data_IF_170358319815
#
_entry.id   IF_170358319815
#
_cell.length_a   1.000
_cell.length_b   1.000
_cell.length_c   1.000
_cell.angle_alpha   90.00
_cell.angle_beta   90.00
_cell.angle_gamma   90.00
#
_symmetry.space_group_name_H-M   'P 1'
#
loop_
_entity.id
_entity.type
_entity.pdbx_description
1 polymer ?
#
# COMPACT_ATOMS: atom_id res chain seq x y z
N UNK A 1 -1.45 -1.86 2.74
CA UNK A 1 -1.91 -2.81 3.82
C UNK A 1 -2.64 -2.45 4.77
N UNK A 2 -2.23 -1.57 5.73
CA UNK A 2 -3.04 -1.47 7.47
C UNK A 2 -3.92 -0.27 6.39
N UNK A 3 -4.04 0.70 5.67
CA UNK A 3 -5.35 1.66 5.16
C UNK A 3 -6.10 0.88 4.73
N UNK A 4 -5.89 -0.09 4.09
CA UNK A 4 -6.91 -1.45 3.31
C UNK A 4 -7.85 -2.18 4.12
N UNK A 5 -7.49 -2.27 5.38
CA UNK A 5 -7.79 -2.93 6.42
C UNK A 5 -8.21 -4.51 5.97
N UNK A 6 -6.78 -5.06 5.56
CA UNK A 6 -7.09 -6.35 5.05
C UNK A 6 -5.90 -6.87 5.38
N UNK A 7 -5.96 -8.23 5.51
CA UNK A 7 -5.07 -9.38 6.25
C UNK A 7 -3.83 -8.71 6.14
N UNK A 8 -2.91 -8.84 6.95
CA UNK A 8 -3.27 -9.15 8.65
C UNK A 8 -3.42 -8.10 9.58
N UNK A 9 -4.16 -7.40 8.70
CA UNK A 9 -4.66 -5.70 9.77
C UNK A 9 -6.30 -5.83 9.80
N UNK A 10 -6.78 -6.88 9.39
CA UNK A 10 -8.60 -6.96 8.90
C UNK A 10 -9.51 -7.39 10.24
N UNK A 11 -8.84 -6.59 11.57
CA UNK A 11 -9.59 -6.40 12.85
C UNK A 11 -11.30 -6.00 12.72
N UNK A 12 -11.41 -4.72 11.94
CA UNK A 12 -13.13 -4.90 11.77
C UNK A 12 -14.05 -6.01 11.22
N UNK A 13 -13.51 -6.80 9.87
CA UNK A 13 -13.95 -7.73 9.47
C UNK A 13 -13.97 -9.21 9.96
N UNK A 14 -13.27 -9.38 11.09
CA UNK A 14 -12.38 -10.31 11.39
C UNK A 14 -13.83 -11.27 12.01
N UNK A 15 -13.90 -12.42 10.58
CA UNK A 15 -15.08 -13.63 11.08
C UNK A 15 -14.88 -14.59 12.27
N UNK A 16 -13.66 -14.45 12.16
CA UNK A 16 -13.37 -15.82 13.69
C UNK A 16 -13.82 -14.89 14.89
N UNK A 17 -13.56 -13.67 15.07
CA UNK A 17 -13.87 -12.76 16.50
C UNK A 17 -15.01 -12.25 16.48
N UNK A 18 -15.68 -11.91 15.08
CA UNK A 18 -16.97 -11.10 15.39
C UNK A 18 -18.12 -11.54 14.13
N UNK A 19 -17.90 -12.16 13.67
CA UNK A 19 -18.84 -13.29 12.76
C UNK A 19 -18.83 -12.24 11.17
N UNK A 20 -18.28 -11.86 11.22
CA UNK A 20 -17.83 -10.90 9.65
C UNK A 20 -17.84 -9.62 10.03
N UNK A 21 -18.21 -9.07 11.59
CA UNK A 21 -18.29 -7.54 11.80
C UNK A 21 -19.48 -6.61 11.16
N UNK A 22 -19.47 -6.39 10.60
CA UNK A 22 -20.31 -4.90 10.12
C UNK A 22 -21.04 -5.63 8.61
N UNK A 23 -20.48 -6.52 8.47
CA UNK A 23 -20.92 -6.79 7.14
C UNK A 23 -22.23 -7.64 7.42
N UNK A 24 -22.60 -8.01 8.47
CA UNK A 24 -23.68 -9.13 8.83
C UNK A 24 -25.20 -7.96 8.94
N UNK A 25 -25.35 -6.60 8.81
CA UNK A 25 -25.67 -5.76 9.07
C UNK A 25 -26.63 -5.31 7.59
N UNK A 26 -25.79 -5.59 6.50
CA UNK A 26 -25.77 -5.04 5.08
C UNK A 26 -27.00 -6.15 4.21
N UNK A 27 -27.59 -5.51 3.47
CA UNK A 27 -28.41 -6.16 2.29
C UNK A 27 -27.49 -6.74 1.43
N UNK A 28 -27.76 -7.50 0.17
CA UNK A 28 -26.95 -8.03 -0.47
C UNK A 28 -26.24 -7.15 -1.75
N UNK A 29 -27.19 -6.05 -1.89
CA UNK A 29 -26.71 -4.81 -2.94
C UNK A 29 -25.64 -3.79 -1.91
N UNK A 30 -26.15 -3.41 -0.78
CA UNK A 30 -25.50 -2.86 -0.39
C UNK A 30 -23.70 -3.27 0.06
N UNK A 31 -23.96 -4.72 0.77
CA UNK A 31 -22.37 -5.55 0.84
C UNK A 31 -21.61 -5.67 -0.51
N UNK A 32 -22.45 -5.41 -1.36
CA UNK A 32 -21.41 -5.92 -2.71
C UNK A 32 -20.86 -4.55 -3.04
N UNK A 33 -21.49 -3.29 -2.62
CA UNK A 33 -20.98 -1.48 -2.90
C UNK A 33 -19.20 -1.76 -1.77
N UNK A 34 -19.64 -2.26 -0.58
CA UNK A 34 -18.21 -2.01 0.32
C UNK A 34 -17.69 -2.93 -0.03
N UNK A 35 -17.60 -4.23 -0.98
CA UNK A 35 -16.46 -5.32 -1.40
C UNK A 35 -16.05 -4.18 -2.33
N UNK A 36 -16.30 -3.75 -3.51
CA UNK A 36 -16.18 -3.09 -4.47
C UNK A 36 -15.32 -1.92 -4.06
N UNK A 37 -15.96 -1.01 -3.00
CA UNK A 37 -15.21 0.02 -2.17
C UNK A 37 -13.87 -0.80 -1.83
N UNK A 38 -13.47 -1.73 -1.43
CA UNK A 38 -12.51 -2.04 -0.48
C UNK A 38 -11.21 -2.43 -1.47
N UNK A 39 -11.92 -3.27 -2.44
CA UNK A 39 -11.27 -3.46 -3.81
C UNK A 39 -10.28 -2.32 -4.64
N UNK A 40 -11.46 -1.59 -4.62
CA UNK A 40 -11.05 -0.09 -5.59
C UNK A 40 -9.84 0.54 -5.00
N UNK A 41 -10.43 0.75 -3.29
CA UNK A 41 -8.89 1.28 -2.48
C UNK A 41 -8.00 0.26 -2.62
N UNK A 42 -7.80 -0.91 -2.51
CA UNK A 42 -6.57 -2.01 -3.00
C UNK A 42 -5.84 -1.40 -4.01
N UNK A 43 -6.23 -1.48 -5.64
CA UNK A 43 -5.99 -0.89 -6.56
C UNK A 43 -5.90 0.53 -6.79
N UNK A 44 -5.96 1.80 -6.08
CA UNK A 44 -5.47 2.97 -5.92
C UNK A 44 -4.45 2.90 -5.13
N UNK A 45 -4.70 2.35 -3.67
CA UNK A 45 -3.17 2.63 -3.33
C UNK A 45 -2.23 1.96 -3.70
N UNK A 46 -2.47 0.61 -4.40
CA UNK A 46 -1.32 0.04 -5.59
C UNK A 46 -0.72 0.87 -6.53
N UNK A 47 -1.64 1.72 -7.04
CA UNK A 47 -1.42 2.95 -8.07
C UNK A 47 -0.63 3.68 -7.53
N UNK A 48 -0.64 4.68 -6.15
CA UNK A 48 0.17 5.37 -5.20
C UNK A 48 1.74 4.68 -5.11
N UNK A 49 1.33 3.47 -4.67
CA UNK A 49 3.07 3.10 -4.17
C UNK A 49 3.45 2.87 -5.75
N UNK A 50 2.83 2.75 -6.32
CA UNK A 50 3.71 2.34 -8.04
C UNK A 50 4.24 4.18 -8.17
N UNK A 51 3.44 4.94 -8.01
CA UNK A 51 3.57 6.33 -8.75
C UNK A 51 5.00 6.91 -7.85
N UNK A 52 4.46 6.63 -6.64
CA UNK A 52 5.93 7.43 -5.44
C UNK A 52 7.11 6.33 -5.50
N UNK A 53 7.05 5.02 -5.71
CA UNK A 53 8.73 4.55 -5.37
C UNK A 53 8.76 3.73 -6.86
N UNK A 54 8.13 3.24 -7.47
CA UNK A 54 8.79 2.14 -8.62
C UNK A 54 8.53 3.08 -9.95
N UNK A 55 8.53 4.68 -9.79
CA UNK A 55 9.16 5.56 -11.29
C UNK A 55 7.76 5.27 -12.02
N UNK A 56 6.11 4.83 -11.46
CA UNK A 56 4.90 5.45 -12.77
C UNK A 56 5.22 4.47 -13.84
N UNK A 57 5.41 5.49 -14.83
CA UNK A 57 5.27 4.88 -16.12
C UNK A 57 6.18 4.62 -17.07
N UNK A 58 7.42 5.13 -16.31
CA UNK A 58 8.93 4.96 -16.73
C UNK A 58 9.64 3.38 -16.74
N UNK A 59 10.08 3.11 -17.73
CA UNK A 59 10.48 1.38 -17.82
C UNK A 59 11.61 1.59 -16.96
N UNK A 60 11.76 0.35 -16.43
CA UNK A 60 13.28 -0.22 -15.35
C UNK A 60 14.13 0.26 -15.77
N UNK A 61 14.48 0.09 -17.44
CA UNK A 61 15.92 0.39 -18.04
C UNK A 61 15.52 0.98 -19.23
N UNK A 62 16.74 1.82 -19.70
CA UNK A 62 16.36 2.36 -20.56
C UNK A 62 17.05 1.85 -22.08
N UNK A 63 16.82 0.78 -22.63
CA UNK A 63 17.26 0.21 -23.45
C UNK A 63 16.05 -0.13 -24.82
N UNK A 64 16.66 0.15 -25.58
CA UNK A 64 15.74 0.28 -27.20
C UNK A 64 14.26 -0.78 -27.22
N UNK A 65 14.55 -1.86 -27.05
CA UNK A 65 13.22 -2.78 -27.10
C UNK A 65 12.05 -2.60 -26.30
N UNK A 66 12.22 -2.05 -24.97
CA UNK A 66 11.86 -1.58 -23.27
C UNK A 66 10.62 -0.38 -23.54
N UNK A 67 11.50 0.72 -24.44
CA UNK A 67 10.94 1.67 -24.46
C UNK A 67 9.84 1.77 -25.55
N UNK A 68 9.62 0.60 -26.47
CA UNK A 68 8.99 0.89 -27.85
C UNK A 68 7.50 -0.14 -26.86
N UNK A 69 7.32 -0.51 -25.68
CA UNK A 69 6.08 -0.83 -24.97
C UNK A 69 5.21 0.59 -24.18
N UNK A 70 4.42 0.71 -25.04
CA UNK A 70 3.41 2.13 -23.94
C UNK A 70 3.62 1.85 -22.57
N UNK A 71 3.96 3.38 -22.14
CA UNK A 71 4.04 3.75 -20.25
C UNK A 71 2.82 2.80 -20.09
N UNK A 72 1.68 3.35 -20.24
CA UNK A 72 0.57 3.05 -19.05
C UNK A 72 0.70 1.26 -18.84
N UNK A 73 1.39 0.68 -20.09
CA UNK A 73 1.23 -1.07 -20.10
C UNK A 73 2.44 -1.08 -18.77
N UNK A 74 3.51 -0.79 -18.85
CA UNK A 74 4.53 -0.20 -17.42
C UNK A 74 3.96 -0.23 -16.25
N UNK A 75 2.85 0.63 -16.19
CA UNK A 75 2.57 1.22 -15.22
C UNK A 75 1.11 0.09 -14.46
N UNK A 76 0.58 -1.08 -15.53
CA UNK A 76 -0.22 -1.40 -15.67
C UNK A 76 0.32 -2.96 -14.90
N UNK A 77 1.31 -3.42 -15.24
CA UNK A 77 2.12 -4.51 -14.67
C UNK A 77 2.81 -4.56 -13.71
N UNK A 78 3.13 -2.97 -13.15
CA UNK A 78 4.30 -2.85 -11.79
C UNK A 78 2.79 -2.81 -10.50
N UNK A 79 1.51 -2.45 -11.25
CA UNK A 79 0.19 -2.38 -10.55
C UNK A 79 -0.06 -4.02 -10.15
N UNK A 80 -0.29 -4.78 -11.04
CA UNK A 80 -0.53 -6.52 -11.43
C UNK A 80 0.58 -6.67 -9.85
N UNK A 81 1.99 -6.29 -10.29
CA UNK A 81 2.87 -7.04 -9.31
C UNK A 81 2.68 -6.92 -7.81
N UNK A 82 2.42 -5.40 -7.61
CA UNK A 82 1.82 -4.98 -6.17
C UNK A 82 0.72 -5.63 -5.60
N UNK A 83 -0.37 -5.69 -6.32
CA UNK A 83 -1.53 -6.30 -6.07
C UNK A 83 -1.21 -7.94 -6.15
N UNK A 84 -0.15 -8.27 -6.48
CA UNK A 84 0.50 -9.74 -6.15
C UNK A 84 0.72 -9.97 -5.12
N UNK A 85 1.55 -8.69 -4.18
CA UNK A 85 2.47 -8.66 -3.63
C UNK A 85 1.36 -8.98 -2.24
N UNK A 86 0.20 -8.10 -2.33
CA UNK A 86 -0.77 -7.81 -1.15
C UNK A 86 -1.79 -9.45 -1.03
N UNK A 87 -1.94 -10.27 -2.47
CA UNK A 87 -2.39 -11.69 -2.57
C UNK A 87 -1.55 -12.99 -1.59
N UNK A 88 0.01 -12.49 -1.52
CA UNK A 88 0.87 -13.15 -1.23
C UNK A 88 0.75 -12.75 0.19
N UNK A 89 1.01 -11.81 0.64
CA UNK A 89 1.18 -11.52 2.18
C UNK A 89 -0.11 -11.75 2.64
N UNK A 90 -1.39 -11.42 2.28
CA UNK A 90 -2.84 -12.42 2.86
C UNK A 90 -2.47 -13.85 2.90
N UNK A 91 -1.81 -14.21 2.21
CA UNK A 91 -2.11 -16.01 2.00
C UNK A 91 -0.75 -16.35 2.86
N UNK A 92 0.31 -15.54 3.77
CA UNK A 92 1.57 -16.09 4.52
C UNK A 92 1.86 -15.92 5.57
N UNK A 93 0.61 -14.10 5.81
CA UNK A 93 0.81 -13.80 7.00
C UNK A 93 -0.62 -13.84 8.14
N UNK A 94 -0.28 -14.65 9.07
CA UNK A 94 -0.97 -14.74 10.06
C UNK A 94 -1.72 -13.60 10.77
N UNK A 95 -3.15 -13.70 10.85
CA UNK A 95 -3.90 -12.03 11.94
C UNK A 95 -2.41 -11.86 12.81
N UNK A 96 -2.89 -10.50 12.72
CA UNK A 96 -2.31 -9.93 14.12
C UNK A 96 -3.42 -9.15 15.02
N UNK A 97 -3.35 -9.52 16.30
CA UNK A 97 -3.94 -8.79 17.18
C UNK A 97 -4.39 -7.56 17.31
N UNK A 98 -5.31 -6.82 17.93
CA UNK A 98 -5.58 -5.19 17.61
C UNK A 98 -4.47 -4.67 18.90
N UNK A 99 -3.61 -5.17 19.81
CA UNK A 99 -2.95 -4.49 20.61
C UNK A 99 -1.59 -4.63 19.90
N UNK A 100 -1.32 -5.60 19.12
CA UNK A 100 -0.28 -5.78 18.44
C UNK A 100 0.56 -4.73 16.75
N UNK A 101 -1.20 -4.14 16.84
CA UNK A 101 -1.41 -3.57 15.64
C UNK A 101 -0.90 -2.47 16.59
N UNK A 102 -1.46 -1.54 17.11
CA UNK A 102 -1.70 -0.41 18.25
C UNK A 102 -0.15 0.04 18.24
N UNK A 103 0.69 -1.31 18.72
CA UNK A 103 1.92 -0.61 19.09
C UNK A 103 2.81 -0.97 18.11
N UNK A 104 2.45 -1.78 16.84
CA UNK A 104 3.37 -1.33 15.85
C UNK A 104 3.23 0.01 14.97
N UNK A 105 1.86 0.34 15.26
CA UNK A 105 1.67 1.76 14.62
C UNK A 105 2.49 2.86 15.89
N UNK A 106 2.16 2.73 16.27
CA UNK A 106 2.55 3.77 17.62
C UNK A 106 4.11 3.80 18.42
N UNK A 107 4.48 2.37 18.61
CA UNK A 107 6.25 2.24 18.82
C UNK A 107 7.22 1.86 17.89
N UNK A 108 6.47 1.42 16.69
CA UNK A 108 7.77 0.99 15.57
C UNK A 108 7.82 2.41 14.58
N UNK A 109 6.05 1.85 14.05
CA UNK A 109 6.24 3.02 12.76
C UNK A 109 6.59 4.73 12.93
N UNK A 110 5.62 5.02 13.93
CA UNK A 110 6.06 6.58 14.14
C UNK A 110 6.90 6.86 14.31
N UNK A 111 8.17 6.01 15.22
CA UNK A 111 9.67 6.95 16.10
C UNK A 111 10.24 6.98 14.74
N UNK A 112 10.19 5.76 13.82
CA UNK A 112 11.05 5.42 12.49
C UNK A 112 10.84 6.43 11.59
N UNK A 113 9.22 6.71 11.36
CA UNK A 113 9.30 7.49 10.30
C UNK A 113 9.28 9.00 10.62
N UNK A 114 9.69 9.12 11.47
CA UNK A 114 10.05 10.92 12.22
C UNK A 114 11.37 10.79 11.76
N UNK A 115 12.62 9.69 12.38
CA UNK A 115 13.82 9.65 12.11
C UNK A 115 14.18 9.76 10.99
N UNK A 116 13.46 8.97 10.01
CA UNK A 116 13.75 9.31 8.28
C UNK A 116 13.37 10.50 7.87
N UNK A 117 12.64 11.17 7.71
CA UNK A 117 12.26 12.72 7.90
C UNK A 117 13.53 13.02 7.98
N UNK A 118 13.86 13.36 9.32
CA UNK A 118 15.09 13.79 9.58
C UNK A 118 16.24 13.71 9.49
N UNK A 119 16.83 12.79 8.96
CA UNK A 119 17.50 12.24 8.44
C UNK A 119 17.54 12.83 6.96
N UNK A 120 16.67 12.53 5.64
CA UNK A 120 16.15 12.74 4.74
C UNK A 120 16.38 14.59 3.95
N UNK A 121 15.73 15.18 5.57
CA UNK A 121 15.97 16.67 5.33
C UNK A 121 17.14 16.86 5.85
N UNK A 122 17.91 16.28 6.47
CA UNK A 122 19.80 16.79 6.98
C UNK A 122 20.56 16.26 5.88
N UNK A 123 20.50 14.97 4.87
CA UNK A 123 21.11 14.92 3.98
C UNK A 123 20.85 15.98 3.05
N UNK A 124 19.48 16.33 2.78
CA UNK A 124 19.35 17.06 1.45
C UNK A 124 20.24 18.50 1.86
N UNK A 125 20.37 18.83 2.68
CA UNK A 125 20.88 19.90 3.30
C UNK A 125 22.13 20.15 3.41
N UNK A 126 22.77 18.90 3.76
CA UNK A 126 24.30 18.77 3.79
C UNK A 126 24.80 19.00 2.82
N UNK A 127 24.36 18.05 1.72
CA UNK A 127 24.56 17.91 0.33
C UNK A 127 24.13 18.73 -0.59
N UNK A 128 23.62 19.90 -0.28
CA UNK A 128 22.75 20.86 -0.94
C UNK A 128 22.21 20.58 -2.11
N UNK A 129 21.38 19.28 -1.97
CA UNK A 129 20.82 18.61 -2.84
C UNK A 129 19.22 19.03 -2.52
N UNK A 130 18.90 19.96 -2.57
CA UNK A 130 17.50 20.69 -2.54
C UNK A 130 17.21 20.84 -4.08
N UNK A 131 15.87 20.12 -4.07
CA UNK A 131 15.05 20.52 -5.50
C UNK A 131 14.75 21.65 -5.94
N UNK A 132 15.46 22.59 -6.63
CA UNK A 132 14.90 23.93 -7.03
C UNK A 132 16.16 25.19 -5.96
N UNK A 133 17.34 24.46 -5.81
CA UNK A 133 18.24 25.45 -4.97
C UNK A 133 19.15 25.38 -6.75
N UNK A 134 18.66 25.59 -7.77
CA UNK A 134 19.32 26.27 -9.07
C UNK A 134 18.74 28.19 -9.13
#
# INVERSE_FOLDING_TARGET
LAETNRAPFDLPEGESELVAGYFVEYSSMSFALFFLGEYANMILMSGMTVTLFLGGWLPPFDIAPLNWIPGPIWFAIKVALVLFVFLWVRATTPRYRYDQLMRLGWKVFLPFTLIFVAICGGVMLAFGLLPGAA
#
